data_IF_667356366865
#
_entry.id   IF_667356366865
#
_cell.length_a   1.000
_cell.length_b   1.000
_cell.length_c   1.000
_cell.angle_alpha   90.00
_cell.angle_beta   90.00
_cell.angle_gamma   90.00
#
_symmetry.space_group_name_H-M   'P 1'
#
loop_
_entity.id
_entity.type
_entity.pdbx_description
1 polymer ?
#
# COMPACT_ATOMS: atom_id res chain seq x y z
N UNK A 1 -8.70 -20.82 9.20
CA UNK A 1 -7.30 -20.40 9.81
C UNK A 1 -8.64 -19.38 10.47
N UNK A 2 -8.55 -19.07 12.02
CA UNK A 2 -9.66 -17.81 12.68
C UNK A 2 -8.51 -16.93 12.98
N UNK A 3 -9.26 -15.08 12.59
CA UNK A 3 -8.50 -14.39 12.24
C UNK A 3 -9.47 -13.64 12.99
N UNK A 4 -8.95 -12.80 14.23
CA UNK A 4 -9.20 -11.56 14.83
C UNK A 4 -9.16 -10.32 14.46
N UNK A 5 -9.66 -9.34 13.80
CA UNK A 5 -9.19 -7.71 13.91
C UNK A 5 -9.43 -7.36 15.00
N UNK A 6 -8.08 -6.76 15.34
CA UNK A 6 -8.44 -5.94 16.92
C UNK A 6 -8.72 -3.81 16.69
N UNK A 7 -8.25 -3.70 15.25
CA UNK A 7 -8.58 -2.07 15.28
C UNK A 7 -8.14 -1.96 13.78
N UNK A 8 -8.77 -0.89 13.27
CA UNK A 8 -9.07 -0.28 11.74
C UNK A 8 -9.11 0.58 11.90
N UNK A 9 -8.41 1.96 11.42
CA UNK A 9 -8.41 3.33 11.37
C UNK A 9 -7.39 3.88 10.14
N UNK A 10 -7.48 4.82 9.70
CA UNK A 10 -6.93 5.98 8.72
C UNK A 10 -5.55 6.30 9.82
N UNK A 11 -4.68 6.20 8.18
CA UNK A 11 -3.02 6.39 8.34
C UNK A 11 -3.21 7.58 7.77
N UNK A 12 -2.84 8.66 8.13
CA UNK A 12 -2.76 10.02 7.57
C UNK A 12 -1.08 10.10 6.88
N UNK A 13 -0.68 10.97 6.09
CA UNK A 13 0.80 11.48 5.89
C UNK A 13 1.36 11.96 6.92
N UNK A 14 2.50 11.85 7.30
CA UNK A 14 2.91 12.59 8.83
C UNK A 14 4.05 13.12 8.01
N UNK A 15 3.42 14.56 7.85
CA UNK A 15 5.18 16.08 7.53
C UNK A 15 5.72 16.00 8.52
N UNK A 16 5.13 16.09 9.57
CA UNK A 16 5.98 16.65 10.54
C UNK A 16 6.98 15.60 10.90
N UNK A 17 6.83 14.28 11.26
CA UNK A 17 8.35 13.56 11.41
C UNK A 17 9.07 13.51 10.07
N UNK A 18 8.43 14.28 8.98
CA UNK A 18 9.73 14.65 7.64
C UNK A 18 10.33 15.65 7.73
N UNK A 19 9.68 17.07 8.67
CA UNK A 19 10.09 17.77 8.59
C UNK A 19 10.22 18.79 7.20
N UNK A 20 8.98 18.10 6.67
CA UNK A 20 8.09 19.17 5.53
C UNK A 20 7.15 19.79 5.88
N UNK A 21 6.78 20.64 5.06
CA UNK A 21 5.27 21.64 5.61
C UNK A 21 4.61 20.83 4.64
N UNK A 22 3.15 21.09 5.45
CA UNK A 22 2.06 20.20 4.78
C UNK A 22 1.73 21.04 3.29
N UNK A 23 1.36 19.63 2.56
CA UNK A 23 0.88 19.89 1.58
C UNK A 23 -0.67 20.63 1.19
N UNK A 24 -1.00 20.79 -0.13
CA UNK A 24 -2.48 21.57 0.02
C UNK A 24 -3.16 20.00 -0.25
N UNK A 25 -4.18 20.06 0.47
CA UNK A 25 -5.21 19.01 0.30
C UNK A 25 -6.46 19.16 -0.35
N UNK A 26 -6.17 20.35 -1.26
CA UNK A 26 -7.40 20.25 -2.41
C UNK A 26 -6.28 20.06 -3.47
N UNK A 27 -5.12 19.79 -3.79
CA UNK A 27 -4.73 19.05 -5.31
C UNK A 27 -5.32 17.71 -5.55
N UNK A 28 -5.40 17.84 -7.10
CA UNK A 28 -5.81 16.83 -7.46
C UNK A 28 -4.88 16.12 -8.63
N UNK A 29 -5.09 14.94 -8.79
CA UNK A 29 -4.28 14.36 -9.78
C UNK A 29 -4.72 13.95 -11.01
N UNK A 30 -5.57 13.83 -11.93
CA UNK A 30 -6.07 13.69 -13.23
C UNK A 30 -6.07 12.50 -13.48
N UNK A 31 -6.58 11.42 -13.71
CA UNK A 31 -6.23 10.01 -14.65
C UNK A 31 -6.11 9.95 -15.83
N UNK A 32 -4.23 9.37 -16.06
CA UNK A 32 -4.10 9.28 -17.52
C UNK A 32 -5.09 8.42 -18.59
N UNK A 33 -5.43 8.49 -19.70
CA UNK A 33 -5.86 7.05 -20.70
C UNK A 33 -5.38 6.22 -20.21
N UNK A 34 -4.54 6.20 -19.90
CA UNK A 34 -3.86 4.77 -19.59
C UNK A 34 -4.48 4.17 -18.10
N UNK A 35 -4.74 4.58 -17.10
CA UNK A 35 -5.05 4.35 -16.00
C UNK A 35 -6.38 4.14 -16.06
N UNK A 36 -7.56 4.93 -16.96
CA UNK A 36 -9.20 4.92 -17.16
C UNK A 36 -8.88 3.60 -18.13
N UNK A 37 -8.02 3.04 -19.10
CA UNK A 37 -7.67 1.58 -19.43
C UNK A 37 -7.90 0.46 -18.65
N UNK A 38 -7.12 0.53 -17.57
CA UNK A 38 -6.89 -0.63 -16.69
C UNK A 38 -8.42 -0.98 -15.72
N UNK A 39 -8.24 -2.28 -15.33
CA UNK A 39 -9.36 -2.36 -14.56
C UNK A 39 -9.45 -1.60 -13.72
N UNK A 40 -11.01 -1.60 -12.73
CA UNK A 40 -11.05 -0.26 -11.96
C UNK A 40 -11.94 -1.31 -10.86
N UNK A 41 -10.29 -2.00 -10.34
CA UNK A 41 -10.36 -2.93 -9.36
C UNK A 41 -9.65 -2.50 -8.17
N UNK A 42 -10.31 -3.24 -7.35
CA UNK A 42 -9.13 -3.73 -5.87
C UNK A 42 -7.94 -4.77 -6.13
N UNK A 43 -6.70 -4.93 -6.41
CA UNK A 43 -5.72 -5.87 -6.32
C UNK A 43 -5.57 -6.44 -4.86
N UNK A 44 -5.57 -7.59 -4.42
CA UNK A 44 -5.39 -7.70 -2.90
C UNK A 44 -4.24 -9.18 -3.55
N UNK A 45 -2.71 -8.85 -2.34
CA UNK A 45 -1.59 -9.27 -2.49
C UNK A 45 -1.62 -10.08 -0.79
N UNK A 46 -1.37 -10.60 -0.65
CA UNK A 46 -0.69 -11.49 0.79
C UNK A 46 0.34 -11.59 0.69
N UNK A 47 1.34 -11.22 1.43
CA UNK A 47 2.53 -11.38 2.25
C UNK A 47 3.02 -11.98 3.49
N UNK A 48 4.19 -12.95 3.91
CA UNK A 48 4.34 -13.66 4.95
C UNK A 48 5.80 -13.32 5.50
N UNK A 49 5.92 -13.04 6.84
CA UNK A 49 7.35 -12.99 7.49
C UNK A 49 8.10 -13.62 8.51
N UNK A 50 8.83 -14.65 8.57
CA UNK A 50 9.31 -15.00 9.85
C UNK A 50 9.36 -14.08 10.71
N UNK A 51 9.17 -14.52 12.19
CA UNK A 51 9.60 -14.17 13.38
C UNK A 51 11.06 -13.34 13.12
N UNK A 52 11.45 -12.58 13.92
CA UNK A 52 11.33 -11.17 14.49
C UNK A 52 10.34 -10.06 13.05
N UNK A 53 8.99 -10.33 13.14
CA UNK A 53 8.74 -8.71 12.73
C UNK A 53 8.77 -7.68 13.55
N UNK A 54 8.56 -6.36 12.99
CA UNK A 54 8.63 -5.19 13.70
C UNK A 54 6.82 -5.13 14.27
N UNK A 55 6.75 -4.07 15.37
CA UNK A 55 5.67 -4.29 16.02
C UNK A 55 4.75 -2.95 15.37
N UNK A 56 3.43 -3.67 15.32
CA UNK A 56 2.35 -2.71 14.75
C UNK A 56 2.69 -1.20 14.58
N UNK A 57 2.91 -0.57 15.89
CA UNK A 57 3.17 0.89 15.87
C UNK A 57 4.39 1.72 14.76
N UNK A 58 5.32 0.62 14.75
CA UNK A 58 6.87 1.03 13.45
C UNK A 58 5.85 1.28 12.22
N UNK A 59 5.21 -0.40 11.86
CA UNK A 59 4.37 0.00 10.51
C UNK A 59 3.84 1.05 10.38
N UNK A 60 2.87 1.50 11.18
CA UNK A 60 1.74 2.37 11.19
C UNK A 60 2.87 3.80 10.99
N UNK A 61 4.12 4.18 11.60
CA UNK A 61 4.65 5.28 11.64
C UNK A 61 5.55 5.17 10.25
N UNK A 62 6.03 3.96 9.54
CA UNK A 62 6.50 4.22 8.42
C UNK A 62 5.84 4.41 7.35
N UNK A 63 4.43 3.77 7.29
CA UNK A 63 3.01 4.00 6.37
C UNK A 63 3.12 5.48 6.38
N UNK A 64 2.88 5.78 7.59
CA UNK A 64 2.81 7.77 7.79
C UNK A 64 3.81 8.54 6.74
N UNK A 65 4.56 7.76 7.45
CA UNK A 65 5.94 8.90 6.44
C UNK A 65 6.17 8.67 4.99
N UNK A 66 5.49 7.28 4.64
CA UNK A 66 5.57 7.22 3.35
C UNK A 66 4.61 8.11 2.22
N UNK A 67 3.67 8.17 3.10
CA UNK A 67 2.33 8.55 2.32
C UNK A 67 2.73 10.03 2.02
N UNK A 68 3.68 10.81 2.69
CA UNK A 68 4.15 11.72 2.47
C UNK A 68 4.94 12.54 1.08
N UNK A 69 5.17 11.11 0.60
CA UNK A 69 5.48 10.82 -0.81
C UNK A 69 4.70 10.11 -1.60
N UNK A 70 4.03 9.53 -1.37
CA UNK A 70 2.83 8.92 -1.86
C UNK A 70 1.38 9.13 -1.60
N UNK A 71 1.00 10.41 -1.59
CA UNK A 71 -0.31 10.92 -1.06
C UNK A 71 -1.62 10.30 -1.82
N UNK A 72 -1.46 10.16 -3.07
CA UNK A 72 -2.11 9.26 -3.81
C UNK A 72 -3.34 7.98 -3.06
N UNK A 73 -2.01 7.49 -2.25
CA UNK A 73 -2.79 6.50 -1.18
C UNK A 73 -3.47 6.45 -0.06
N UNK A 74 -3.47 7.91 0.07
CA UNK A 74 -3.84 8.87 0.97
C UNK A 74 -5.44 9.62 0.77
N UNK A 75 -5.55 9.55 -0.53
CA UNK A 75 -6.19 10.29 -1.18
C UNK A 75 -7.79 9.66 -1.38
N UNK A 76 -8.61 10.13 -2.30
CA UNK A 76 -9.66 9.45 -2.16
C UNK A 76 -10.04 9.51 -4.31
N UNK A 77 -10.53 8.68 -4.92
CA UNK A 77 -11.08 8.56 -6.15
C UNK A 77 -12.22 9.84 -5.99
N UNK A 78 -11.90 10.67 -7.25
CA UNK A 78 -13.60 11.74 -7.44
C UNK A 78 -13.18 12.00 -8.88
N UNK A 79 -13.53 13.20 -9.22
CA UNK A 79 -13.61 13.97 -10.23
C UNK A 79 -12.95 15.17 -10.35
N UNK A 80 -12.53 15.41 -11.53
CA UNK A 80 -11.86 17.02 -11.30
C UNK A 80 -13.11 18.03 -11.62
N UNK A 81 -13.10 19.23 -11.32
CA UNK A 81 -13.44 20.71 -11.96
C UNK A 81 -14.45 20.59 -13.24
N UNK A 82 -13.85 19.83 -14.15
CA UNK A 82 -13.65 19.17 -15.50
C UNK A 82 -15.03 18.34 -16.03
N UNK A 83 -15.24 17.39 -14.88
CA UNK A 83 -15.53 16.47 -14.65
C UNK A 83 -15.05 15.29 -14.94
N UNK A 84 -13.87 15.46 -15.14
CA UNK A 84 -13.10 14.09 -15.41
C UNK A 84 -12.23 13.12 -14.25
N UNK A 85 -12.35 11.73 -14.15
CA UNK A 85 -11.77 11.06 -13.04
C UNK A 85 -10.55 11.51 -12.42
N UNK A 86 -10.44 11.70 -11.45
CA UNK A 86 -8.73 12.50 -11.16
C UNK A 86 -8.96 11.44 -9.33
N UNK A 87 -7.47 11.46 -8.67
CA UNK A 87 -7.27 11.47 -7.61
C UNK A 87 -7.56 12.60 -6.60
N UNK A 88 -8.42 12.83 -5.48
CA UNK A 88 -8.23 14.11 -4.60
C UNK A 88 -7.27 14.00 -3.94
N UNK A 89 -6.16 14.70 -3.64
CA UNK A 89 -5.07 14.29 -2.71
C UNK A 89 -5.48 15.14 -1.48
N UNK A 90 -6.32 14.45 -0.64
CA UNK A 90 -7.36 15.16 0.84
C UNK A 90 -6.68 14.61 1.73
N UNK A 91 -5.56 14.06 2.13
CA UNK A 91 -5.40 13.33 2.78
C UNK A 91 -6.03 12.64 4.31
N UNK A 92 -7.20 12.14 3.35
CA UNK A 92 -8.43 11.19 4.14
C UNK A 92 -7.73 10.00 5.22
N UNK A 93 -6.41 9.85 4.05
CA UNK A 93 -5.37 8.48 5.00
C UNK A 93 -5.98 7.36 4.11
N UNK A 94 -5.28 6.34 4.45
CA UNK A 94 -5.45 4.26 4.03
C UNK A 94 -5.52 3.77 4.81
N UNK A 95 -6.45 2.73 4.91
CA UNK A 95 -6.97 1.93 5.54
C UNK A 95 -5.55 1.30 6.74
N UNK A 96 -5.94 0.92 7.59
CA UNK A 96 -4.51 0.11 8.66
C UNK A 96 -5.48 -0.85 9.48
N UNK A 97 -5.31 -2.01 9.30
CA UNK A 97 -6.03 -2.90 10.04
C UNK A 97 -4.87 -4.16 11.12
N UNK A 98 -5.08 -4.22 11.94
CA UNK A 98 -4.35 -4.69 13.18
C UNK A 98 -5.13 -6.15 13.41
N UNK A 99 -4.69 -7.16 12.99
CA UNK A 99 -5.11 -8.40 13.73
C UNK A 99 -4.13 -9.47 13.96
N UNK A 100 -4.77 -10.94 14.51
CA UNK A 100 -3.84 -11.56 14.69
C UNK A 100 -4.36 -13.05 14.54
N UNK A 101 -3.74 -14.20 14.39
CA UNK A 101 -4.26 -15.50 13.98
C UNK A 101 -4.21 -16.78 14.99
N UNK A 102 -4.83 -17.24 15.92
CA UNK A 102 -4.65 -18.06 16.46
C UNK A 102 -4.15 -19.61 15.98
N UNK A 103 -2.73 -19.35 15.80
CA UNK A 103 -2.23 -20.36 14.57
C UNK A 103 -1.05 -19.89 14.36
N UNK A 104 0.07 -20.94 14.31
CA UNK A 104 1.43 -20.91 14.30
C UNK A 104 1.87 -20.62 12.45
N UNK A 105 2.28 -19.70 11.70
CA UNK A 105 2.29 -19.63 10.44
C UNK A 105 3.34 -20.70 9.53
N UNK A 106 3.87 -21.35 9.72
CA UNK A 106 4.39 -22.55 9.44
C UNK A 106 3.77 -23.80 9.66
N UNK A 107 2.42 -23.41 10.41
CA UNK A 107 1.43 -24.78 10.02
C UNK A 107 -0.02 -24.67 8.93
N UNK A 108 0.25 -23.37 8.39
CA UNK A 108 -0.92 -23.29 7.20
C UNK A 108 0.00 -22.89 6.02
N UNK A 109 1.62 -22.87 6.11
CA UNK A 109 2.20 -22.76 4.74
C UNK A 109 2.43 -24.26 4.13
N UNK A 110 2.58 -24.42 2.65
CA UNK A 110 2.42 -22.71 1.87
C UNK A 110 0.70 -22.45 2.16
N UNK A 111 0.78 -21.44 1.87
CA UNK A 111 -1.03 -20.81 1.61
C UNK A 111 -1.70 -21.07 0.37
N UNK A 112 -2.47 -22.03 0.62
CA UNK A 112 -3.49 -22.26 -0.88
C UNK A 112 -4.27 -20.80 -1.42
N UNK A 113 -4.26 -20.99 -2.55
CA UNK A 113 -5.60 -19.93 -2.86
C UNK A 113 -7.25 -20.50 -3.20
N UNK A 114 -7.37 -20.56 -1.62
CA UNK A 114 -8.75 -21.26 -1.17
C UNK A 114 -9.61 -19.48 -0.47
N UNK A 115 -10.99 -19.43 -0.69
CA UNK A 115 -11.52 -18.35 -0.17
C UNK A 115 -11.16 -17.92 1.30
N UNK A 116 -10.38 -19.02 2.40
CA UNK A 116 -9.84 -18.45 3.81
C UNK A 116 -8.84 -17.69 3.72
N UNK A 117 -8.26 -17.17 1.93
CA UNK A 117 -7.24 -16.90 2.22
C UNK A 117 -7.81 -14.61 2.23
N UNK A 118 -8.74 -14.77 1.50
CA UNK A 118 -9.62 -13.57 1.64
C UNK A 118 -9.41 -12.83 2.80
N UNK A 119 -9.83 -13.47 4.26
CA UNK A 119 -9.37 -13.04 5.45
C UNK A 119 -8.17 -12.20 6.13
N UNK A 120 -7.05 -12.78 4.86
CA UNK A 120 -5.89 -11.97 5.23
C UNK A 120 -5.44 -10.45 4.82
N UNK A 121 -6.57 -10.21 4.28
CA UNK A 121 -6.56 -9.02 3.99
C UNK A 121 -7.74 -8.31 3.66
N UNK A 122 -8.09 -6.63 4.21
CA UNK A 122 -9.41 -5.94 3.66
C UNK A 122 -9.92 -6.34 2.40
N UNK A 123 -11.45 -6.15 3.02
CA UNK A 123 -11.91 -6.32 1.41
C UNK A 123 -12.01 -5.12 0.94
N UNK A 124 -11.76 -4.98 -0.74
CA UNK A 124 -11.87 -4.61 -1.89
C UNK A 124 -13.75 -4.29 -2.66
N UNK A 125 -14.60 -5.68 -2.47
CA UNK A 125 -15.82 -5.86 -2.65
C UNK A 125 -16.77 -5.28 -1.69
N UNK A 126 -16.41 -4.36 -0.72
CA UNK A 126 -17.81 -3.80 0.00
C UNK A 126 -17.58 -2.51 -0.14
N UNK A 127 -17.20 -1.89 -1.44
CA UNK A 127 -17.15 -0.43 -1.96
C UNK A 127 -16.42 0.22 -0.88
N UNK A 128 -14.67 -0.15 -0.65
CA UNK A 128 -14.41 1.35 0.71
C UNK A 128 -13.32 2.42 -0.46
N UNK A 129 -13.90 3.02 0.26
CA UNK A 129 -13.71 4.73 -0.08
C UNK A 129 -11.81 4.84 -0.59
N UNK A 130 -11.25 4.28 0.36
CA UNK A 130 -9.46 4.14 0.39
C UNK A 130 -8.96 3.80 -0.62
N UNK A 131 -8.49 3.95 -1.09
CA UNK A 131 -6.95 3.51 -2.37
C UNK A 131 -6.05 2.68 -2.05
N UNK A 132 -5.57 2.55 -0.70
CA UNK A 132 -4.98 1.51 -0.38
C UNK A 132 -5.42 1.13 1.08
N UNK A 133 -5.49 0.12 0.57
CA UNK A 133 -5.55 -0.94 2.03
C UNK A 133 -4.71 -1.67 2.47
N UNK A 134 -4.15 -1.57 3.87
CA UNK A 134 -3.01 -2.51 4.18
C UNK A 134 -3.89 -3.16 5.72
N UNK A 135 -3.14 -4.65 5.65
CA UNK A 135 -2.80 -4.92 6.16
C UNK A 135 -1.24 -5.72 6.87
N UNK A 136 -0.47 -5.17 7.21
CA UNK A 136 0.90 -5.24 7.70
C UNK A 136 1.66 -4.97 6.20
N UNK A 137 2.75 -4.35 6.42
CA UNK A 137 3.51 -4.30 5.03
C UNK A 137 4.90 -3.67 5.40
N UNK A 138 6.14 -4.39 4.30
CA UNK A 138 7.36 -4.03 4.25
C UNK A 138 7.67 -5.13 2.91
N UNK A 139 8.75 -4.48 2.02
CA UNK A 139 8.42 -4.96 0.40
C UNK A 139 10.05 -5.55 0.57
N UNK A 140 10.30 -7.00 0.31
CA UNK A 140 11.53 -7.54 -0.47
C UNK A 140 10.83 -8.76 -1.25
N UNK A 141 11.55 -9.10 -2.32
CA UNK A 141 10.89 -9.85 -3.28
C UNK A 141 12.81 -11.07 -3.20
N UNK A 142 12.67 -12.24 -3.62
CA UNK A 142 14.10 -12.76 -4.24
C UNK A 142 14.34 -12.80 -5.44
N UNK A 143 15.41 -12.76 -6.22
CA UNK A 143 15.72 -12.32 -7.55
C UNK A 143 15.86 -13.80 -8.03
N UNK A 144 15.50 -13.05 -9.45
CA UNK A 144 14.73 -14.56 -10.81
C UNK A 144 16.12 -14.87 -11.29
N UNK A 145 17.32 -14.45 -11.16
CA UNK A 145 18.83 -14.97 -11.14
C UNK A 145 18.69 -16.06 -9.91
N UNK A 146 18.38 -16.69 -8.95
CA UNK A 146 18.79 -17.27 -8.12
C UNK A 146 19.81 -17.20 -7.55
N UNK A 147 20.54 -16.21 -6.99
CA UNK A 147 21.64 -15.66 -6.72
C UNK A 147 21.45 -15.29 -5.18
N UNK A 148 20.22 -15.16 -4.52
CA UNK A 148 20.08 -14.51 -3.25
C UNK A 148 19.80 -13.04 -2.94
N UNK A 149 20.17 -12.48 -4.78
CA UNK A 149 19.75 -10.95 -4.39
C UNK A 149 17.96 -10.82 -4.26
N UNK A 150 17.51 -9.52 -4.53
CA UNK A 150 16.00 -9.63 -4.48
C UNK A 150 15.74 -8.64 -5.25
N UNK A 151 14.45 -8.91 -6.20
CA UNK A 151 13.86 -8.30 -6.88
C UNK A 151 12.72 -7.57 -6.40
N UNK A 152 12.15 -6.03 -7.21
CA UNK A 152 11.09 -5.35 -6.38
C UNK A 152 10.36 -4.98 -7.93
N UNK A 153 9.22 -5.30 -7.60
CA UNK A 153 8.16 -4.43 -8.81
C UNK A 153 7.40 -3.42 -8.23
N UNK A 154 7.95 -2.08 -8.94
CA UNK A 154 6.94 -0.84 -8.57
C UNK A 154 6.28 -0.42 -9.52
N UNK A 155 4.74 -0.49 -10.06
CA UNK A 155 4.08 0.32 -10.79
C UNK A 155 4.28 1.74 -10.26
N UNK A 156 5.17 2.52 -11.42
CA UNK A 156 5.39 3.88 -11.09
C UNK A 156 4.82 4.63 -12.23
N UNK A 157 3.73 5.59 -12.05
CA UNK A 157 3.84 6.62 -13.10
C UNK A 157 4.79 7.18 -13.91
N UNK A 158 4.51 7.51 -15.50
CA UNK A 158 5.54 7.73 -16.07
C UNK A 158 6.51 8.78 -15.73
N UNK A 159 5.54 9.78 -15.19
CA UNK A 159 6.68 10.90 -14.66
C UNK A 159 7.38 10.72 -13.82
N UNK A 160 7.30 9.56 -12.63
CA UNK A 160 8.42 9.24 -12.01
C UNK A 160 9.44 8.12 -11.72
N UNK A 161 9.51 7.66 -13.78
CA UNK A 161 10.13 6.88 -13.91
C UNK A 161 12.01 7.73 -13.89
N UNK A 162 11.93 8.66 -14.47
CA UNK A 162 13.23 9.19 -14.07
C UNK A 162 14.04 9.79 -12.97
N UNK A 163 13.06 10.06 -12.13
CA UNK A 163 13.76 10.08 -10.86
C UNK A 163 13.88 8.66 -9.91
N UNK A 164 12.90 7.64 -10.01
CA UNK A 164 13.42 6.17 -10.01
C UNK A 164 14.86 6.14 -10.19
N UNK A 165 15.00 5.95 -11.57
CA UNK A 165 16.07 5.84 -12.09
C UNK A 165 17.53 6.26 -11.76
N UNK A 166 17.31 7.79 -11.42
CA UNK A 166 18.78 8.24 -10.55
C UNK A 166 18.54 8.15 -8.93
N UNK A 167 17.72 7.65 -8.56
CA UNK A 167 17.30 6.97 -6.89
C UNK A 167 18.34 5.35 -6.75
N UNK A 168 18.04 4.60 -8.09
CA UNK A 168 18.39 3.85 -7.74
C UNK A 168 20.18 3.02 -8.54
N UNK A 169 21.10 3.56 -7.08
CA UNK A 169 22.29 2.89 -7.92
C UNK A 169 22.82 1.69 -7.56
N UNK A 170 23.54 1.10 -8.16
CA UNK A 170 24.09 -0.78 -7.41
C UNK A 170 24.25 -0.19 -6.70
N UNK A 171 24.69 -1.29 -5.63
CA UNK A 171 26.11 -1.47 -4.29
C UNK A 171 25.87 -2.52 -4.40
N UNK A 172 27.33 -2.65 -5.22
CA UNK A 172 28.33 -3.55 -5.74
C UNK A 172 28.42 -4.63 -4.30
#
# INVERSE_FOLDING_TARGET
MKITVHSSKAVKPDYGACGVAPASTADVVPLTVLDKANFDTYISVIYAFRASAPPNAVLEAGLARALVDYREWAGRLGVDPNGERAIMLNDAGARFMEATADVALDSVMPLKPTPEVLNLHPSGDDGPEELMLIQGLLILLPSFLGDGSVDAYVPLLSRDMNTFKNCCYTLD
#
